data_IF_642916116066
#
_entry.id   IF_642916116066
#
_cell.length_a   1.000
_cell.length_b   1.000
_cell.length_c   1.000
_cell.angle_alpha   90.00
_cell.angle_beta   90.00
_cell.angle_gamma   90.00
#
_symmetry.space_group_name_H-M   'P 1'
#
loop_
_entity.id
_entity.type
_entity.pdbx_description
1 polymer ?
#
# COMPACT_ATOMS: atom_id res chain seq x y z
N UNK A 1 -14.84 14.66 0.26
CA UNK A 1 -13.82 14.21 -0.99
C UNK A 1 -14.99 13.85 -2.03
N UNK A 2 -15.21 12.07 -1.72
CA UNK A 2 -16.40 11.40 -2.60
C UNK A 2 -17.73 11.76 -2.87
N UNK A 3 -17.72 13.00 -2.27
CA UNK A 3 -19.68 13.71 -2.77
C UNK A 3 -19.97 14.46 -3.90
N UNK A 4 -18.28 14.62 -4.76
CA UNK A 4 -18.63 16.00 -5.62
C UNK A 4 -17.91 14.52 -7.10
N UNK A 5 -17.77 13.85 -6.54
CA UNK A 5 -17.43 12.30 -7.54
C UNK A 5 -18.84 11.71 -8.26
N UNK A 6 -19.21 11.67 -9.45
CA UNK A 6 -19.99 10.78 -9.77
C UNK A 6 -19.49 9.08 -9.06
N UNK A 7 -20.54 8.37 -8.55
CA UNK A 7 -20.41 7.17 -8.40
C UNK A 7 -19.92 5.77 -9.02
N UNK A 8 -19.87 6.22 -10.61
CA UNK A 8 -19.35 5.21 -11.53
C UNK A 8 -18.16 5.74 -12.00
N UNK A 9 -17.67 6.61 -11.37
CA UNK A 9 -16.22 6.66 -11.41
C UNK A 9 -14.72 6.42 -10.34
N UNK A 10 -15.76 6.02 -9.25
CA UNK A 10 -14.62 5.89 -8.23
C UNK A 10 -15.02 4.33 -7.21
N UNK A 11 -14.35 3.61 -6.28
CA UNK A 11 -14.68 2.88 -5.71
C UNK A 11 -14.01 3.24 -4.24
N UNK A 12 -14.64 2.69 -3.07
CA UNK A 12 -13.95 2.60 -1.98
C UNK A 12 -13.71 1.64 -1.34
N UNK A 13 -12.36 0.82 -0.92
CA UNK A 13 -12.32 -0.29 -0.13
C UNK A 13 -11.68 0.05 0.91
N UNK A 14 -12.74 -0.82 1.71
CA UNK A 14 -12.23 -0.66 3.12
C UNK A 14 -11.57 -1.85 3.43
N UNK A 15 -10.48 -2.56 3.69
CA UNK A 15 -9.80 -3.77 3.76
C UNK A 15 -9.11 -4.11 5.33
N UNK A 16 -10.31 -4.63 5.82
CA UNK A 16 -10.42 -5.38 6.87
C UNK A 16 -9.08 -6.41 7.45
N UNK A 17 -9.92 -7.25 7.07
CA UNK A 17 -9.51 -8.82 7.64
C UNK A 17 -9.39 -9.19 6.54
N UNK A 18 -7.99 -9.98 5.99
CA UNK A 18 -7.79 -11.00 4.61
C UNK A 18 -8.59 -11.93 4.69
N UNK A 19 -9.32 -12.17 4.19
CA UNK A 19 -9.73 -13.88 3.65
C UNK A 19 -8.87 -14.98 3.83
N UNK A 20 -9.61 -16.21 4.18
CA UNK A 20 -8.13 -17.47 3.88
C UNK A 20 -7.49 -17.58 2.40
N UNK A 21 -8.37 -17.46 1.59
CA UNK A 21 -7.36 -16.98 0.14
C UNK A 21 -6.66 -16.05 -0.47
N UNK A 22 -6.86 -14.84 0.23
CA UNK A 22 -5.65 -13.70 0.63
C UNK A 22 -4.50 -14.04 1.21
N UNK A 23 -4.55 -14.98 2.67
CA UNK A 23 -3.68 -14.98 3.22
C UNK A 23 -2.57 -16.30 2.69
N UNK A 24 -2.72 -17.06 1.52
CA UNK A 24 -1.88 -17.74 1.08
C UNK A 24 -1.69 -17.28 -0.44
N UNK A 25 -2.24 -15.59 -0.68
CA UNK A 25 -1.19 -14.61 -1.96
C UNK A 25 -0.34 -13.89 -1.15
N UNK A 26 0.70 -13.47 -1.77
CA UNK A 26 1.27 -12.67 -2.02
C UNK A 26 0.55 -11.29 -1.50
N UNK A 27 1.27 -10.51 -0.31
CA UNK A 27 0.79 -9.32 0.43
C UNK A 27 0.12 -9.03 -0.41
N UNK A 28 0.78 -8.04 -1.80
CA UNK A 28 0.04 -6.70 -2.24
C UNK A 28 -1.04 -7.66 -3.34
N UNK A 29 -1.26 -8.66 -3.19
CA UNK A 29 -2.49 -9.04 -4.02
C UNK A 29 -4.08 -8.34 -4.10
N UNK A 30 -4.09 -8.62 -2.52
CA UNK A 30 -5.36 -7.63 -2.68
C UNK A 30 -5.67 -6.81 -2.60
N UNK A 31 -4.37 -5.91 -2.86
CA UNK A 31 -4.73 -4.13 -3.72
C UNK A 31 -4.39 -4.47 -5.06
N UNK A 32 -3.95 -5.43 -5.79
CA UNK A 32 -3.68 -5.28 -7.25
C UNK A 32 -5.18 -5.84 -7.68
N UNK A 33 -6.02 -6.44 -6.96
CA UNK A 33 -7.14 -6.86 -7.62
C UNK A 33 -8.07 -6.02 -7.48
N UNK A 34 -7.96 -4.80 -7.04
CA UNK A 34 -8.73 -3.65 -6.66
C UNK A 34 -8.32 -2.31 -6.88
N UNK A 35 -7.36 -2.62 -8.09
CA UNK A 35 -6.97 -0.91 -8.71
C UNK A 35 -7.97 -1.21 -9.70
N UNK A 36 -8.09 0.17 -9.70
CA UNK A 36 -9.67 1.10 -10.85
C UNK A 36 -8.89 0.77 -12.10
N UNK A 37 -9.97 0.84 -13.14
CA UNK A 37 -10.10 1.09 -14.43
C UNK A 37 -9.74 2.48 -15.00
N UNK A 38 -8.94 2.40 -16.08
CA UNK A 38 -8.58 3.98 -16.63
C UNK A 38 -9.82 4.79 -16.34
N UNK A 39 -9.43 5.67 -16.12
CA UNK A 39 -10.61 6.79 -16.15
C UNK A 39 -11.06 6.78 -14.62
N UNK A 40 -11.10 6.36 -13.73
CA UNK A 40 -11.70 5.50 -12.15
C UNK A 40 -10.83 5.88 -11.17
N UNK A 41 -11.47 6.11 -10.20
CA UNK A 41 -10.44 6.03 -8.76
C UNK A 41 -10.63 5.03 -7.86
N UNK A 42 -9.83 4.84 -7.37
CA UNK A 42 -9.95 3.89 -6.16
C UNK A 42 -9.42 4.49 -4.97
N UNK A 43 -10.33 4.38 -3.81
CA UNK A 43 -9.96 5.14 -2.43
C UNK A 43 -9.55 3.87 -1.46
N UNK A 44 -8.35 3.72 -0.81
CA UNK A 44 -8.43 2.77 0.26
C UNK A 44 -8.13 3.83 1.57
N UNK A 45 -9.09 3.27 2.09
CA UNK A 45 -9.73 3.77 3.85
C UNK A 45 -8.33 3.26 4.23
N UNK A 46 -7.89 2.13 4.96
CA UNK A 46 -6.86 1.53 4.90
C UNK A 46 -5.48 0.88 4.00
N UNK A 47 -4.59 1.16 3.81
CA UNK A 47 -3.96 0.65 2.52
C UNK A 47 -2.30 -0.23 3.25
N UNK A 48 -1.89 -0.87 2.32
CA UNK A 48 -0.65 -1.71 2.98
C UNK A 48 0.24 -0.70 3.53
N UNK A 49 0.01 0.46 3.83
CA UNK A 49 0.99 1.16 5.32
C UNK A 49 0.24 0.04 6.51
N UNK A 50 -1.28 0.54 6.64
CA UNK A 50 -1.76 0.39 8.17
C UNK A 50 -1.31 -1.36 8.04
N UNK A 51 -1.87 -2.34 7.16
CA UNK A 51 -1.27 -3.38 7.72
C UNK A 51 -0.23 -3.88 7.61
N UNK A 52 1.27 -3.03 7.13
CA UNK A 52 2.91 -3.92 7.49
C UNK A 52 2.91 -2.84 9.00
N UNK A 53 2.57 -1.62 9.04
CA UNK A 53 2.89 -1.24 10.37
C UNK A 53 1.74 -1.55 11.13
N UNK A 54 1.02 -2.36 11.85
CA UNK A 54 0.08 -3.20 12.22
C UNK A 54 0.72 -4.85 12.76
N UNK A 55 1.58 -5.11 11.50
CA UNK A 55 2.11 -6.42 11.68
C UNK A 55 3.07 -6.27 11.99
N UNK A 56 3.78 -5.50 11.94
CA UNK A 56 5.17 -4.75 12.50
C UNK A 56 4.93 -4.57 13.95
N UNK A 57 3.88 -3.54 14.54
CA UNK A 57 3.83 -3.71 15.96
C UNK A 57 3.12 -5.09 16.59
N UNK A 58 2.49 -5.73 16.20
CA UNK A 58 2.27 -7.01 16.93
C UNK A 58 3.12 -7.80 16.79
N UNK A 59 4.38 -7.99 16.26
CA UNK A 59 5.49 -8.62 16.23
C UNK A 59 4.87 -9.92 15.20
N UNK A 60 4.29 -9.74 14.57
CA UNK A 60 4.15 -10.90 13.48
C UNK A 60 5.49 -10.87 12.00
N UNK A 61 6.27 -9.17 12.02
CA UNK A 61 6.86 -8.98 11.10
C UNK A 61 8.00 -8.91 11.93
N UNK A 62 9.47 -9.89 11.58
CA UNK A 62 10.92 -9.58 11.73
C UNK A 62 11.13 -8.57 11.29
N UNK A 63 12.19 -8.43 11.29
CA UNK A 63 13.04 -6.50 11.06
C UNK A 63 13.34 -6.94 9.76
N UNK A 64 14.15 -8.20 9.36
CA UNK A 64 14.14 -9.28 7.52
C UNK A 64 12.94 -8.79 6.70
N UNK A 65 11.74 -9.32 7.42
CA UNK A 65 10.35 -9.58 6.66
C UNK A 65 9.67 -8.22 6.59
N UNK A 66 9.94 -7.00 7.66
CA UNK A 66 9.92 -5.96 7.30
C UNK A 66 10.12 -4.79 6.36
N UNK A 67 11.89 -5.55 6.52
CA UNK A 67 12.08 -4.64 5.22
C UNK A 67 11.99 -5.48 3.54
N UNK A 68 11.70 -6.77 3.54
CA UNK A 68 11.53 -7.16 2.55
C UNK A 68 10.09 -6.54 2.02
N UNK A 69 9.36 -6.32 2.75
CA UNK A 69 7.88 -5.47 2.98
C UNK A 69 7.57 -4.23 1.99
N UNK A 70 8.83 -3.36 2.81
CA UNK A 70 8.67 -2.35 2.44
C UNK A 70 9.48 -2.43 0.96
N UNK A 71 10.40 -2.96 0.19
CA UNK A 71 10.89 -2.95 -0.81
C UNK A 71 9.62 -3.35 -1.60
N UNK A 72 8.69 -4.34 -0.94
CA UNK A 72 7.81 -4.95 -2.20
C UNK A 72 6.66 -3.73 -2.16
N UNK A 73 6.49 -2.89 -0.96
CA UNK A 73 5.40 -1.90 -1.26
C UNK A 73 6.23 -0.81 -2.83
N UNK A 74 7.79 -0.09 -2.32
CA UNK A 74 8.28 0.73 -3.22
C UNK A 74 8.24 0.02 -4.97
N UNK A 75 8.35 -1.50 -5.02
CA UNK A 75 8.20 -1.90 -6.30
C UNK A 75 6.76 -1.45 -7.20
N UNK A 76 5.64 -1.88 -5.78
CA UNK A 76 4.59 -1.98 -6.16
C UNK A 76 4.31 -0.53 -6.90
N UNK A 77 4.27 0.71 -5.77
CA UNK A 77 3.82 1.74 -6.11
C UNK A 77 4.45 2.52 -7.47
N UNK A 78 6.21 1.65 -7.69
CA UNK A 78 6.36 2.54 -8.79
C UNK A 78 6.03 1.34 -10.32
N UNK A 79 5.32 0.21 -10.07
CA UNK A 79 4.75 -0.51 -11.19
C UNK A 79 3.29 0.67 -11.52
N UNK A 80 3.14 1.05 -10.51
CA UNK A 80 1.59 1.87 -10.98
C UNK A 80 1.88 3.07 -11.54
N UNK A 81 3.05 3.71 -10.92
CA UNK A 81 2.93 4.91 -11.76
C UNK A 81 3.97 5.04 -13.16
N UNK A 82 4.62 4.33 -13.18
CA UNK A 82 5.45 3.07 -14.36
C UNK A 82 4.05 2.92 -15.58
N UNK A 83 3.29 2.69 -14.97
CA UNK A 83 1.74 2.22 -16.28
C UNK A 83 0.98 3.23 -15.75
N UNK A 84 1.18 4.66 -15.50
CA UNK A 84 0.48 5.72 -15.80
C UNK A 84 -0.78 5.86 -14.77
N UNK A 85 -0.73 5.23 -13.07
CA UNK A 85 -1.73 5.15 -12.04
C UNK A 85 -0.77 6.69 -11.46
N UNK A 86 -1.65 7.47 -11.39
CA UNK A 86 -1.60 8.70 -10.02
C UNK A 86 -1.68 8.11 -9.07
N UNK A 87 -0.64 7.90 -8.19
CA UNK A 87 -0.86 7.12 -6.41
C UNK A 87 -0.67 8.33 -5.46
N UNK A 88 -1.91 8.88 -4.81
CA UNK A 88 -1.46 9.84 -3.83
C UNK A 88 -1.44 9.00 -2.11
N UNK A 89 -0.84 9.47 -1.57
CA UNK A 89 -0.89 8.62 -0.41
C UNK A 89 -1.19 9.88 0.89
N UNK A 90 -2.08 9.84 1.92
CA UNK A 90 -2.62 11.18 2.66
C UNK A 90 -2.38 10.30 3.84
N UNK A 91 -1.78 10.65 4.91
CA UNK A 91 -1.71 10.57 6.35
C UNK A 91 -2.14 11.33 6.78
N UNK A 92 -3.41 11.50 7.88
CA UNK A 92 -4.24 12.04 8.02
C UNK A 92 -4.12 12.08 10.12
N UNK A 93 -2.92 12.91 10.10
CA UNK A 93 -2.80 13.43 11.66
C UNK A 93 -3.74 14.32 12.41
N UNK A 94 -3.53 13.69 13.74
CA UNK A 94 -4.35 14.11 14.67
C UNK A 94 -3.22 13.90 16.07
N UNK A 95 -3.20 14.81 17.08
CA UNK A 95 -2.84 14.93 18.38
C UNK A 95 -3.07 13.68 19.41
N UNK A 96 -2.37 13.12 20.02
CA UNK A 96 -2.67 12.65 21.41
C UNK A 96 -3.76 13.13 21.98
N UNK A 97 -4.34 14.18 22.38
CA UNK A 97 -5.45 14.97 22.87
C UNK A 97 -6.79 14.81 22.30
N UNK A 98 -6.29 14.95 20.79
CA UNK A 98 -7.47 14.83 20.10
C UNK A 98 -8.27 13.56 19.81
N UNK A 99 -7.09 12.55 19.72
CA UNK A 99 -7.49 11.29 19.38
C UNK A 99 -8.29 10.98 20.72
N UNK A 100 -8.07 11.30 22.02
CA UNK A 100 -8.55 10.99 23.25
C UNK A 100 -10.12 11.61 23.64
N UNK A 101 -10.42 12.61 23.03
CA UNK A 101 -11.26 13.48 22.96
C UNK A 101 -12.59 12.95 21.84
N UNK A 102 -12.06 12.62 20.69
CA UNK A 102 -12.77 11.57 20.22
C UNK A 102 -13.60 10.29 20.15
N UNK A 103 -12.16 9.85 20.43
CA UNK A 103 -12.52 8.39 21.29
C UNK A 103 -13.92 8.46 22.66
N UNK A 104 -13.49 9.47 23.50
CA UNK A 104 -14.43 9.76 24.32
C UNK A 104 -16.05 10.00 24.00
N UNK A 105 -15.88 10.59 23.24
CA UNK A 105 -17.12 11.18 21.80
C UNK A 105 -18.01 9.99 21.73
N UNK A 106 -17.10 9.13 20.88
CA UNK A 106 -17.73 7.90 20.29
C UNK A 106 -18.22 7.02 21.65
N UNK A 107 -17.52 6.85 22.40
CA UNK A 107 -17.94 5.79 23.74
C UNK A 107 -19.21 6.35 24.16
N UNK A 108 -19.19 7.88 24.38
CA UNK A 108 -20.44 8.24 25.27
C UNK A 108 -21.96 7.57 24.40
N UNK A 109 -21.93 7.55 23.41
CA UNK A 109 -23.16 7.40 22.20
C UNK A 109 -23.06 5.58 22.32
N UNK A 110 -24.58 5.19 22.42
CA UNK A 110 -24.33 3.58 22.14
C UNK A 110 -24.60 3.41 20.85
N UNK A 111 -24.75 4.43 19.65
CA UNK A 111 -24.87 3.87 18.71
C UNK A 111 -23.69 3.89 17.56
N UNK A 112 -22.76 4.40 18.57
CA UNK A 112 -21.48 4.94 17.83
C UNK A 112 -20.24 4.42 18.72
N UNK A 113 -20.13 3.82 19.74
CA UNK A 113 -19.05 3.13 21.04
C UNK A 113 -18.78 1.81 19.83
N UNK A 114 -19.52 0.94 19.67
CA UNK A 114 -18.98 -0.29 18.63
C UNK A 114 -18.13 0.27 17.69
N UNK A 115 -17.50 1.61 17.26
CA UNK A 115 -16.62 2.04 16.36
C UNK A 115 -15.72 2.03 17.18
N UNK A 116 -15.19 1.99 18.14
CA UNK A 116 -13.83 1.47 19.13
C UNK A 116 -13.66 0.47 19.27
N UNK A 117 -12.72 -0.03 18.22
CA UNK A 117 -12.44 -1.39 18.77
C UNK A 117 -11.07 -1.36 19.59
N UNK A 118 -10.98 -3.15 20.11
CA UNK A 118 -9.29 -3.29 20.68
C UNK A 118 -8.14 -2.45 20.42
N UNK A 119 -7.88 -2.58 18.97
CA UNK A 119 -6.69 -2.24 18.69
C UNK A 119 -6.78 -0.73 18.77
N UNK A 120 -8.11 0.44 18.75
CA UNK A 120 -7.77 1.99 18.87
C UNK A 120 -7.42 2.01 20.27
N UNK A 121 -7.90 1.47 21.23
CA UNK A 121 -7.67 1.78 22.26
C UNK A 121 -6.43 1.43 22.86
N UNK A 122 -6.03 0.29 22.62
CA UNK A 122 -3.75 -0.44 22.60
C UNK A 122 -3.58 0.75 21.35
N UNK A 123 -3.80 1.33 20.52
CA UNK A 123 -3.43 2.31 19.80
C UNK A 123 -3.08 3.66 20.58
N UNK A 124 -4.14 4.47 21.19
CA UNK A 124 -3.98 5.26 21.81
C UNK A 124 -2.70 5.27 23.13
N UNK A 125 -3.13 4.12 23.89
CA UNK A 125 -2.08 4.15 25.05
C UNK A 125 -0.67 3.82 24.45
N UNK A 126 -0.62 3.60 23.24
CA UNK A 126 1.09 3.14 22.81
C UNK A 126 1.49 4.07 21.25
N UNK A 127 0.35 5.78 21.86
CA UNK A 127 0.53 7.06 20.58
C UNK A 127 1.63 7.15 19.81
N UNK A 128 2.82 7.42 21.07
CA UNK A 128 3.87 7.46 20.24
C UNK A 128 4.92 6.55 19.58
N UNK A 129 4.51 5.29 19.99
CA UNK A 129 5.55 4.34 19.22
C UNK A 129 4.80 4.05 18.18
N UNK A 130 3.67 4.21 17.77
CA UNK A 130 2.82 4.13 16.54
C UNK A 130 2.65 5.00 16.08
N UNK A 131 3.23 6.69 16.54
CA UNK A 131 3.56 7.18 15.88
C UNK A 131 4.69 7.31 15.21
N UNK A 132 5.74 6.94 15.60
CA UNK A 132 6.97 6.35 15.47
C UNK A 132 7.33 5.52 14.26
N UNK A 133 6.88 4.39 14.46
CA UNK A 133 6.53 3.38 13.44
C UNK A 133 5.42 4.01 12.07
N UNK A 134 4.72 4.87 12.26
CA UNK A 134 3.96 4.98 10.86
C UNK A 134 4.74 6.55 10.39
N UNK A 135 5.44 7.29 10.74
CA UNK A 135 6.99 8.08 10.36
C UNK A 135 7.70 7.32 9.94
N UNK A 136 8.33 6.21 10.23
CA UNK A 136 9.39 5.26 9.77
C UNK A 136 8.81 4.58 8.49
N UNK A 137 7.90 3.84 8.39
CA UNK A 137 7.42 3.56 6.95
C UNK A 137 7.25 4.77 6.31
N UNK A 138 6.53 5.91 6.51
CA UNK A 138 6.13 6.95 5.54
C UNK A 138 7.77 7.36 4.96
N UNK A 139 8.79 7.47 5.85
CA UNK A 139 10.09 8.46 5.26
C UNK A 139 10.47 6.69 4.26
N UNK A 140 10.74 5.83 4.95
CA UNK A 140 10.83 4.41 4.17
C UNK A 140 10.43 4.34 2.46
N UNK A 141 8.92 5.05 2.15
CA UNK A 141 8.21 4.67 1.25
C UNK A 141 7.69 6.15 0.79
N UNK A 142 8.49 6.71 0.82
CA UNK A 142 7.76 8.51 -0.28
C UNK A 142 8.70 8.45 -1.42
N UNK A 143 8.57 7.94 -2.55
CA UNK A 143 8.67 8.12 -3.83
C UNK A 143 8.51 9.15 -4.51
N UNK A 144 9.42 10.11 -5.14
CA UNK A 144 8.86 11.03 -5.88
C UNK A 144 7.72 11.13 -6.99
N UNK A 145 7.48 9.61 -7.11
CA UNK A 145 6.12 9.35 -8.23
C UNK A 145 5.40 8.92 -7.41
N UNK A 146 5.16 8.82 -6.16
CA UNK A 146 4.08 8.40 -5.09
C UNK A 146 4.54 8.97 -4.08
N UNK A 147 4.27 10.29 -3.75
CA UNK A 147 4.28 11.28 -2.18
C UNK A 147 4.05 10.69 -1.03
N UNK A 148 4.23 11.48 0.13
CA UNK A 148 3.15 11.31 1.05
C UNK A 148 2.92 12.52 1.18
N UNK A 149 1.54 12.76 1.58
CA UNK A 149 0.72 13.96 1.81
C UNK A 149 0.51 14.32 3.46
N UNK A 150 1.60 14.61 4.41
CA UNK A 150 0.89 14.79 5.79
C UNK A 150 0.15 15.63 5.99
N UNK A 151 -1.27 15.60 6.55
CA UNK A 151 -2.53 16.50 6.52
C UNK A 151 -2.34 16.39 8.14
N UNK A 152 -2.89 17.82 8.42
CA UNK A 152 -3.44 17.78 9.62
C UNK A 152 -4.81 18.06 9.93
N UNK A 153 -5.33 17.24 10.49
CA UNK A 153 -6.50 16.47 10.73
C UNK A 153 -7.08 16.94 12.10
N UNK A 154 -6.52 18.08 13.28
CA UNK A 154 -7.69 18.40 14.47
C UNK A 154 -8.90 19.04 13.54
N UNK A 155 -9.32 19.95 12.64
CA UNK A 155 -10.02 20.21 12.32
C UNK A 155 -10.11 19.49 10.87
N UNK A 156 -12.12 19.15 10.67
CA UNK A 156 -12.00 18.25 10.01
C UNK A 156 -12.16 19.32 8.53
N UNK A 157 -13.02 19.96 8.45
CA UNK A 157 -13.18 21.30 7.58
C UNK A 157 -11.73 21.23 7.10
N UNK A 158 -10.76 21.82 7.72
CA UNK A 158 -9.26 22.08 7.36
C UNK A 158 -8.50 21.09 6.53
N UNK A 159 -8.98 19.82 6.88
CA UNK A 159 -8.86 18.09 6.40
C UNK A 159 -9.20 18.00 5.13
N UNK A 160 -10.33 18.47 5.35
CA UNK A 160 -10.92 18.23 3.73
C UNK A 160 -10.18 19.17 2.71
N UNK A 161 -10.64 20.59 2.76
CA UNK A 161 -9.93 21.46 2.34
C UNK A 161 -8.72 21.26 1.54
N UNK A 162 -7.43 20.54 2.54
CA UNK A 162 -6.45 20.50 2.42
C UNK A 162 -6.15 18.99 1.36
N UNK A 163 -6.93 17.91 1.57
CA UNK A 163 -7.10 16.92 1.08
C UNK A 163 -7.33 17.02 -0.58
N UNK A 164 -8.42 17.90 -0.70
CA UNK A 164 -8.98 18.10 -2.29
C UNK A 164 -8.01 19.66 -2.74
N UNK A 165 -7.25 20.29 -2.19
CA UNK A 165 -6.29 20.82 -2.51
C UNK A 165 -5.14 20.15 -3.48
N UNK A 166 -4.71 19.04 -2.52
CA UNK A 166 -4.00 18.39 -3.08
C UNK A 166 -3.87 17.17 -3.98
N UNK A 167 -5.01 16.97 -3.87
CA UNK A 167 -5.78 16.23 -5.32
C UNK A 167 -5.72 16.40 -6.15
N UNK A 168 -5.96 18.30 -6.43
CA UNK A 168 -6.40 18.74 -7.79
C UNK A 168 -5.27 18.95 -7.87
N UNK A 169 -4.02 19.37 -7.33
CA UNK A 169 -2.83 19.41 -7.52
C UNK A 169 -1.81 18.36 -8.38
N UNK A 170 -2.24 16.96 -7.69
CA UNK A 170 -1.93 16.39 -7.92
C UNK A 170 -2.29 15.81 -9.68
N UNK A 171 -3.99 15.75 -9.82
CA UNK A 171 -4.34 15.59 -11.10
C UNK A 171 -4.18 16.78 -11.96
N UNK A 172 -4.16 17.90 -11.62
CA UNK A 172 -3.57 19.18 -12.67
C UNK A 172 -2.39 18.64 -13.16
N UNK A 173 -0.84 18.40 -12.35
CA UNK A 173 0.48 18.02 -12.65
C UNK A 173 0.15 16.71 -13.49
N UNK A 174 -0.45 15.29 -13.33
CA UNK A 174 -0.27 14.32 -14.10
C UNK A 174 -1.15 14.28 -15.33
N UNK A 175 -2.04 15.41 -15.55
CA UNK A 175 -2.55 15.13 -16.99
C UNK A 175 -1.21 16.20 -17.77
N UNK A 176 -0.75 17.23 -16.89
CA UNK A 176 0.15 18.29 -18.01
C UNK A 176 1.31 17.60 -18.03
N UNK A 177 1.46 16.77 -17.03
CA UNK A 177 3.03 15.86 -17.23
C UNK A 177 3.08 14.62 -18.39
N UNK A 178 1.70 14.23 -18.95
CA UNK A 178 1.38 13.14 -20.08
C UNK A 178 1.99 13.68 -21.24
N UNK A 179 2.27 14.63 -21.34
CA UNK A 179 3.12 14.97 -22.57
C UNK A 179 4.53 14.87 -22.06
N UNK A 180 5.06 14.88 -21.07
CA UNK A 180 6.37 14.88 -21.27
C UNK A 180 7.38 13.13 -20.35
N UNK A 181 7.45 12.59 -20.99
CA UNK A 181 8.10 11.20 -21.12
C UNK A 181 9.12 11.09 -19.86
N UNK A 182 8.84 11.44 -18.53
CA UNK A 182 9.96 10.98 -17.51
C UNK A 182 11.02 9.86 -17.66
N UNK A 183 12.32 10.30 -17.93
CA UNK A 183 13.18 8.98 -18.04
C UNK A 183 12.84 8.09 -16.99
N UNK A 184 12.99 7.20 -17.12
CA UNK A 184 13.23 5.47 -15.99
C UNK A 184 13.90 5.38 -16.14
N UNK A 185 13.93 6.30 -14.09
CA UNK A 185 15.18 5.43 -13.50
C UNK A 185 15.54 3.97 -13.75
N UNK A 186 16.48 4.03 -14.72
CA UNK A 186 16.57 2.00 -14.52
C UNK A 186 17.20 1.64 -13.61
N UNK A 187 16.38 0.68 -12.78
CA UNK A 187 17.19 -0.07 -11.78
C UNK A 187 17.65 -1.27 -12.62
N UNK A 188 18.65 -0.95 -12.82
CA UNK A 188 19.61 -2.29 -13.14
C UNK A 188 19.40 -3.52 -12.18
N UNK A 189 18.69 -4.25 -12.53
CA UNK A 189 18.86 -5.59 -11.89
C UNK A 189 19.70 -6.51 -12.45
N UNK A 190 20.67 -6.82 -11.70
CA UNK A 190 21.18 -7.94 -12.33
C UNK A 190 20.69 -9.12 -13.42
N UNK A 191 20.83 -8.63 -14.61
CA UNK A 191 20.04 -10.17 -15.35
C UNK A 191 21.26 -10.87 -15.76
N UNK A 192 20.45 -12.55 -15.05
CA UNK A 192 21.24 -13.07 -14.95
C UNK A 192 21.37 -13.60 -16.89
N UNK A 193 22.78 -13.98 -17.26
CA UNK A 193 22.79 -14.09 -18.65
C UNK A 193 22.04 -15.48 -19.06
N UNK A 194 21.06 -15.20 -19.92
CA UNK A 194 20.68 -16.51 -20.64
C UNK A 194 21.55 -17.07 -21.42
N UNK A 195 21.62 -18.63 -21.34
CA UNK A 195 22.73 -19.38 -22.20
C UNK A 195 21.75 -19.70 -23.73
N UNK A 196 22.91 -19.12 -25.26
CA UNK A 196 22.60 -19.41 -26.34
C UNK A 196 21.73 -20.45 -26.69
N UNK A 197 20.77 -20.49 -26.56
CA UNK A 197 19.71 -21.76 -27.84
C UNK A 197 20.83 -22.95 -28.13
N UNK A 198 22.03 -22.33 -29.02
CA UNK A 198 23.03 -23.23 -29.71
C UNK A 198 24.70 -23.57 -28.23
N UNK A 199 23.82 -23.15 -27.49
CA UNK A 199 24.96 -24.03 -26.09
C UNK A 199 24.32 -25.26 -25.57
N UNK A 200 22.76 -25.16 -25.68
CA UNK A 200 21.64 -25.95 -24.73
C UNK A 200 22.38 -27.25 -25.50
N UNK A 201 23.00 -28.60 -25.09
CA UNK A 201 22.96 -29.72 -25.53
C UNK A 201 21.63 -30.64 -25.76
N UNK A 202 21.09 -30.30 -26.61
CA UNK A 202 19.89 -31.60 -27.66
C UNK A 202 19.97 -32.80 -27.63
N UNK A 203 21.16 -33.84 -27.09
CA UNK A 203 22.01 -34.96 -26.94
C UNK A 203 21.78 -35.98 -25.50
N UNK A 204 21.00 -34.83 -25.00
CA UNK A 204 20.81 -35.80 -23.49
C UNK A 204 19.47 -36.56 -23.86
N UNK A 205 19.53 -37.80 -23.85
CA UNK A 205 18.68 -38.82 -23.55
C UNK A 205 18.64 -39.41 -22.25
N UNK A 206 17.51 -40.13 -21.19
CA UNK A 206 17.51 -40.75 -20.48
C UNK A 206 17.06 -42.02 -20.46
N UNK A 207 17.40 -42.94 -20.29
CA UNK A 207 17.12 -44.24 -20.36
C UNK A 207 15.78 -44.47 -19.02
N UNK A 208 14.91 -45.80 -19.64
CA UNK A 208 13.72 -45.58 -18.40
C UNK A 208 14.38 -46.16 -17.67
N UNK A 209 15.21 -46.76 -17.05
CA UNK A 209 15.46 -46.72 -15.69
C UNK A 209 15.63 -45.89 -14.83
N UNK A 210 16.71 -45.08 -15.16
CA UNK A 210 17.10 -43.61 -14.74
C UNK A 210 15.97 -42.80 -15.04
N UNK A 211 15.35 -42.69 -15.84
CA UNK A 211 14.11 -42.03 -15.49
C UNK A 211 12.91 -41.69 -14.59
N UNK A 212 12.41 -43.64 -14.17
CA UNK A 212 12.29 -44.20 -13.16
C UNK A 212 12.62 -43.95 -11.41
N UNK A 213 13.86 -43.93 -11.34
CA UNK A 213 14.58 -43.82 -10.11
C UNK A 213 14.62 -42.30 -9.80
N UNK A 214 14.79 -41.28 -10.64
CA UNK A 214 14.61 -39.92 -10.88
C UNK A 214 13.26 -39.80 -10.16
N UNK A 215 12.08 -40.27 -11.12
CA UNK A 215 10.65 -39.77 -10.53
C UNK A 215 9.91 -40.37 -8.89
N UNK A 216 11.06 -41.38 -8.48
CA UNK A 216 10.50 -41.84 -6.97
C UNK A 216 11.14 -41.11 -5.91
N UNK A 217 12.67 -40.49 -6.32
CA UNK A 217 13.10 -39.46 -5.34
C UNK A 217 12.24 -38.05 -5.37
#
# INVERSE_FOLDING_TARGET
VIQNIDPRFFNVESLEKKTEEEKRKPFLYRYFKRLPEAGKFAFFDSGWMDETVQEKLSGDLTEKTYTDRIESVRRFERQLTDNGYLVMKFFLHISEKEQEKRMEVLEKKADTSWRISKRDVWQHKHYKKCQEAYLSFMKDTSLSSAPWYMIDAESRKWTELQVLEYLTQGIDIALSNQALAVPLLQNVFPMTQMPKLSEIPLDKELDDNTYKEELDR
#
